data_IF_361344966597
#
_entry.id   IF_361344966597
#
_cell.length_a   1.000
_cell.length_b   1.000
_cell.length_c   1.000
_cell.angle_alpha   90.00
_cell.angle_beta   90.00
_cell.angle_gamma   90.00
#
_symmetry.space_group_name_H-M   'P 1'
#
loop_
_entity.id
_entity.type
_entity.pdbx_description
1 polymer ?
#
# COMPACT_ATOMS: atom_id res chain seq x y z
N UNK A 1 48.20 14.32 33.19
CA UNK A 1 48.10 13.59 32.06
C UNK A 1 48.95 14.18 30.39
N UNK A 2 49.95 13.60 29.63
CA UNK A 2 50.42 14.99 29.09
C UNK A 2 49.28 14.68 27.99
N UNK A 3 49.11 15.60 27.20
CA UNK A 3 47.92 15.88 26.03
C UNK A 3 48.67 14.85 24.87
N UNK A 4 49.79 15.07 24.34
CA UNK A 4 50.32 14.46 23.19
C UNK A 4 50.73 12.71 23.45
N UNK A 5 50.27 12.58 24.86
CA UNK A 5 50.34 10.49 25.28
C UNK A 5 49.32 10.07 24.97
N UNK A 6 47.83 11.14 25.24
CA UNK A 6 46.74 10.74 24.97
C UNK A 6 46.17 11.08 23.40
N UNK A 7 46.81 12.02 22.65
CA UNK A 7 46.64 11.84 21.02
C UNK A 7 47.20 10.95 20.67
N UNK A 8 48.26 10.74 21.27
CA UNK A 8 49.38 8.97 20.56
C UNK A 8 48.39 7.95 20.70
N UNK A 9 47.81 7.81 21.93
CA UNK A 9 47.02 6.28 22.27
C UNK A 9 45.75 6.52 21.45
N UNK A 10 44.55 7.78 21.53
CA UNK A 10 43.52 7.27 20.65
C UNK A 10 43.84 7.56 18.76
N UNK A 11 45.19 7.95 18.40
CA UNK A 11 45.30 8.25 17.14
C UNK A 11 45.76 6.15 17.06
N UNK A 12 46.55 5.01 17.72
CA UNK A 12 46.70 3.77 17.52
C UNK A 12 44.90 3.19 18.18
N UNK A 13 44.07 3.66 18.68
CA UNK A 13 42.92 2.77 18.80
C UNK A 13 42.22 3.31 17.82
N UNK A 14 42.12 4.31 16.77
CA UNK A 14 41.70 4.56 15.60
C UNK A 14 42.00 3.36 14.09
N UNK A 15 43.55 3.78 14.39
CA UNK A 15 44.34 3.07 13.63
C UNK A 15 44.13 1.66 13.32
N UNK A 16 44.16 0.88 14.89
CA UNK A 16 43.68 -0.44 15.21
C UNK A 16 42.07 -0.73 14.19
N UNK A 17 40.91 0.24 14.94
CA UNK A 17 39.61 -0.20 14.26
C UNK A 17 39.80 0.26 12.96
N UNK A 18 40.26 0.67 12.60
CA UNK A 18 40.30 0.88 10.86
C UNK A 18 41.07 -0.53 10.42
N UNK A 19 42.24 -0.56 11.30
CA UNK A 19 42.96 -2.47 10.35
C UNK A 19 41.83 -3.45 10.67
N UNK A 20 40.76 -3.42 11.87
CA UNK A 20 40.14 -4.53 12.17
C UNK A 20 39.01 -4.03 10.88
N UNK A 21 37.96 -3.19 10.98
CA UNK A 21 37.38 -3.14 9.50
C UNK A 21 37.76 -3.59 8.35
N UNK A 22 39.23 -3.09 8.02
CA UNK A 22 39.86 -3.51 6.56
C UNK A 22 40.05 -5.13 6.98
N UNK A 23 40.30 -5.30 7.87
CA UNK A 23 40.79 -7.19 7.97
C UNK A 23 39.06 -8.08 7.92
N UNK A 24 38.07 -7.58 8.53
CA UNK A 24 37.02 -7.80 8.58
C UNK A 24 36.23 -7.82 7.24
N UNK A 25 36.39 -6.53 6.41
CA UNK A 25 35.85 -6.50 5.01
C UNK A 25 36.51 -7.50 3.63
N UNK A 26 37.99 -8.07 4.05
CA UNK A 26 38.93 -8.59 3.27
C UNK A 26 38.73 -10.35 3.40
N UNK A 27 37.90 -11.01 4.64
CA UNK A 27 37.36 -11.77 4.87
C UNK A 27 36.23 -12.05 3.76
N UNK A 28 36.65 -12.76 2.70
CA UNK A 28 35.62 -13.03 1.98
C UNK A 28 34.61 -13.82 2.85
N UNK A 29 33.34 -13.96 2.46
CA UNK A 29 32.08 -14.40 3.12
C UNK A 29 32.47 -15.74 2.80
N UNK A 30 32.36 -17.02 4.18
CA UNK A 30 32.56 -18.04 3.51
C UNK A 30 31.34 -18.25 2.67
N UNK A 31 31.44 -18.63 1.57
CA UNK A 31 30.30 -19.18 0.24
C UNK A 31 29.92 -20.32 1.15
N UNK A 32 28.68 -20.05 2.13
CA UNK A 32 27.57 -20.64 2.52
C UNK A 32 27.20 -21.43 0.87
N UNK A 33 27.40 -22.83 0.78
CA UNK A 33 26.85 -23.60 -0.30
C UNK A 33 25.81 -23.10 -0.37
N UNK A 34 25.04 -22.30 -1.02
CA UNK A 34 23.88 -21.99 -1.44
C UNK A 34 23.43 -23.41 -2.58
N UNK A 35 22.92 -24.30 -1.89
CA UNK A 35 22.11 -25.28 -2.69
C UNK A 35 21.30 -24.68 -3.58
N UNK A 36 21.57 -24.07 -4.59
CA UNK A 36 20.93 -23.76 -5.67
C UNK A 36 19.48 -24.67 -5.88
N UNK A 37 18.51 -24.59 -5.38
CA UNK A 37 17.24 -25.19 -5.17
C UNK A 37 17.47 -23.82 -7.29
N UNK A 38 17.19 -24.79 -7.93
CA UNK A 38 16.81 -24.38 -9.20
C UNK A 38 15.45 -24.15 -9.09
N UNK A 39 15.17 -22.63 -9.19
CA UNK A 39 13.68 -22.01 -9.00
C UNK A 39 13.55 -22.72 -10.26
N UNK A 40 12.42 -23.48 -10.55
CA UNK A 40 11.77 -23.78 -11.98
C UNK A 40 11.16 -22.24 -11.56
N UNK A 41 11.91 -22.34 -13.60
CA UNK A 41 11.51 -20.49 -14.25
C UNK A 41 9.71 -20.58 -13.49
N UNK A 42 9.37 -19.68 -12.70
CA UNK A 42 8.14 -18.82 -12.61
C UNK A 42 7.66 -18.82 -13.99
N UNK A 43 6.42 -19.88 -13.80
CA UNK A 43 5.56 -19.89 -15.25
C UNK A 43 5.41 -18.87 -15.84
N UNK A 44 5.25 -18.07 -16.93
CA UNK A 44 4.96 -17.51 -17.91
C UNK A 44 3.81 -16.84 -17.24
N UNK A 45 4.07 -15.02 -16.83
CA UNK A 45 2.82 -14.32 -16.53
C UNK A 45 0.99 -14.72 -16.93
N UNK A 46 0.41 -15.48 -15.97
CA UNK A 46 -0.66 -15.44 -16.36
C UNK A 46 -1.72 -15.09 -16.48
N UNK A 47 -1.38 -13.37 -16.19
CA UNK A 47 -2.07 -12.31 -16.55
C UNK A 47 -1.62 -11.62 -17.46
N UNK A 48 -2.61 -11.00 -18.28
CA UNK A 48 -2.50 -9.68 -19.62
C UNK A 48 -2.86 -8.46 -18.72
N UNK A 49 -2.36 -7.22 -19.69
CA UNK A 49 -3.15 -6.21 -19.60
C UNK A 49 -4.35 -6.09 -20.64
N UNK A 50 -5.26 -6.38 -20.08
CA UNK A 50 -6.17 -6.51 -21.35
C UNK A 50 -6.72 -5.13 -21.73
N UNK A 51 -7.15 -3.80 -20.62
CA UNK A 51 -7.36 -2.59 -21.15
C UNK A 51 -6.67 -1.38 -19.94
N UNK A 52 -6.75 -0.39 -20.97
CA UNK A 52 -6.14 0.95 -20.05
C UNK A 52 -7.20 1.91 -20.03
N UNK A 53 -6.93 2.97 -19.20
CA UNK A 53 -7.51 4.37 -19.40
C UNK A 53 -6.48 5.38 -18.87
N UNK A 54 -6.58 6.35 -20.23
CA UNK A 54 -5.65 7.34 -19.33
C UNK A 54 -6.74 8.66 -19.03
N UNK A 55 -6.61 8.91 -17.69
CA UNK A 55 -7.33 10.21 -17.40
C UNK A 55 -7.45 11.33 -18.18
N UNK A 56 -6.30 12.01 -18.79
CA UNK A 56 -6.07 12.72 -19.43
C UNK A 56 -5.39 14.27 -19.21
N UNK A 57 -6.23 14.50 -17.78
CA UNK A 57 -5.72 15.60 -17.25
C UNK A 57 -5.84 15.21 -15.31
N UNK A 58 -5.06 16.27 -14.83
CA UNK A 58 -4.78 15.72 -13.25
C UNK A 58 -3.69 14.76 -13.10
N UNK A 59 -3.29 14.77 -11.62
CA UNK A 59 -2.39 13.01 -11.31
C UNK A 59 -3.55 12.25 -10.52
N UNK A 60 -3.35 11.17 -11.31
CA UNK A 60 -3.97 10.15 -10.83
C UNK A 60 -3.46 9.61 -9.01
N UNK A 61 -4.30 9.36 -8.22
CA UNK A 61 -3.87 9.21 -7.14
C UNK A 61 -4.50 7.95 -6.16
N UNK A 62 -5.92 7.62 -6.88
CA UNK A 62 -6.46 6.35 -5.84
C UNK A 62 -7.46 5.90 -7.03
N UNK A 63 -7.43 4.19 -6.95
CA UNK A 63 -8.92 3.41 -7.34
C UNK A 63 -9.18 2.87 -6.49
N UNK A 64 -10.53 2.28 -6.94
CA UNK A 64 -11.50 1.52 -5.72
C UNK A 64 -12.18 0.54 -6.87
N UNK A 65 -12.93 -0.52 -6.03
CA UNK A 65 -14.14 -1.30 -7.01
C UNK A 65 -14.78 -1.32 -6.20
N UNK A 66 -16.25 -1.27 -6.53
CA UNK A 66 -17.54 -2.28 -5.86
C UNK A 66 -17.81 -3.40 -6.12
N UNK A 67 -18.95 -3.86 -5.16
CA UNK A 67 -19.56 -4.87 -5.28
C UNK A 67 -20.01 -5.59 -6.97
N UNK A 68 -20.45 -4.45 -7.75
CA UNK A 68 -20.64 -4.83 -9.14
C UNK A 68 -19.63 -4.45 -10.27
N UNK A 69 -18.65 -4.18 -9.53
CA UNK A 69 -17.46 -4.35 -11.02
C UNK A 69 -17.06 -3.19 -11.22
N UNK A 70 -17.74 -1.61 -11.14
CA UNK A 70 -17.78 -0.24 -11.41
C UNK A 70 -16.17 -0.16 -10.41
N UNK A 71 -15.77 0.86 -11.40
CA UNK A 71 -14.14 1.44 -11.03
C UNK A 71 -14.18 2.81 -10.49
N UNK A 72 -13.95 3.87 -9.38
CA UNK A 72 -14.08 4.69 -9.32
C UNK A 72 -12.36 4.96 -9.21
N UNK A 73 -12.38 6.34 -9.95
CA UNK A 73 -10.69 6.89 -9.45
C UNK A 73 -11.11 8.32 -9.07
N UNK A 74 -9.59 8.64 -8.57
CA UNK A 74 -9.99 9.84 -7.71
C UNK A 74 -8.19 10.51 -8.23
N UNK A 75 -7.96 11.87 -8.23
CA UNK A 75 -6.91 12.79 -8.84
C UNK A 75 -7.57 14.34 -8.43
N UNK A 76 -6.28 15.02 -8.56
CA UNK A 76 -5.75 16.17 -8.24
C UNK A 76 -7.16 17.16 -7.99
N UNK A 77 -8.11 16.78 -9.04
CA UNK A 77 -9.16 17.94 -8.92
C UNK A 77 -10.57 17.34 -9.71
N UNK A 78 -10.60 15.46 -9.15
CA UNK A 78 -12.02 14.99 -9.84
C UNK A 78 -11.91 13.84 -9.28
N UNK A 79 -13.14 13.40 -9.52
CA UNK A 79 -13.91 11.50 -9.17
C UNK A 79 -14.60 11.24 -10.89
N UNK A 80 -14.15 10.56 -11.23
CA UNK A 80 -14.76 9.66 -11.99
C UNK A 80 -15.19 7.72 -11.69
N UNK A 81 -16.72 7.23 -12.17
CA UNK A 81 -16.70 6.08 -11.83
C UNK A 81 -16.75 6.01 -13.55
N UNK A 82 -16.39 4.99 -13.96
CA UNK A 82 -15.69 3.99 -15.02
C UNK A 82 -16.85 2.42 -14.65
N UNK A 83 -17.32 2.16 -16.19
CA UNK A 83 -17.67 0.56 -15.74
C UNK A 83 -16.34 -0.53 -15.68
N UNK A 84 -16.73 -1.63 -15.00
CA UNK A 84 -15.64 -2.52 -15.00
C UNK A 84 -14.83 -2.73 -16.29
N UNK A 85 -15.03 -2.22 -17.78
CA UNK A 85 -14.34 -2.57 -18.91
C UNK A 85 -13.73 -1.10 -19.09
N UNK A 86 -13.58 -0.30 -18.08
CA UNK A 86 -13.12 1.38 -17.95
C UNK A 86 -13.74 2.42 -18.87
N UNK A 87 -15.11 2.16 -19.59
CA UNK A 87 -15.94 3.40 -19.80
C UNK A 87 -16.43 4.03 -18.70
N UNK A 88 -16.54 5.16 -18.97
CA UNK A 88 -16.98 6.31 -18.40
C UNK A 88 -18.42 6.23 -18.18
N UNK A 89 -18.66 6.50 -16.92
CA UNK A 89 -20.10 6.34 -16.52
C UNK A 89 -20.48 7.91 -15.71
N UNK A 90 -19.49 8.34 -15.12
CA UNK A 90 -19.87 9.85 -14.55
C UNK A 90 -18.82 10.72 -14.41
N UNK A 91 -18.31 11.94 -13.92
CA UNK A 91 -17.21 12.58 -13.39
C UNK A 91 -17.80 13.53 -13.46
N UNK A 92 -16.88 13.77 -11.95
CA UNK A 92 -17.57 15.19 -11.33
C UNK A 92 -15.73 16.25 -10.76
N UNK A 93 -15.70 17.57 -10.88
CA UNK A 93 -14.87 17.77 -10.47
C UNK A 93 -14.84 18.46 -8.65
N UNK A 94 -13.42 18.41 -8.09
CA UNK A 94 -13.83 18.02 -6.83
C UNK A 94 -12.55 19.58 -6.28
N UNK A 95 -13.09 20.22 -5.22
CA UNK A 95 -11.59 21.47 -5.24
C UNK A 95 -10.60 20.94 -4.28
N UNK A 96 -10.48 19.73 -3.71
CA UNK A 96 -9.11 19.54 -3.54
C UNK A 96 -8.91 17.92 -4.21
N UNK A 97 -7.50 17.45 -3.66
CA UNK A 97 -6.47 16.48 -4.31
C UNK A 97 -7.77 15.28 -3.33
N UNK A 98 -8.01 14.36 -4.57
CA UNK A 98 -8.64 13.18 -4.10
C UNK A 98 -7.30 12.07 -3.45
N UNK A 99 -6.82 11.47 -2.71
CA UNK A 99 -5.75 10.89 -1.94
C UNK A 99 -6.07 9.15 -2.00
N UNK A 100 -7.35 9.28 -1.73
CA UNK A 100 -7.97 8.05 -1.31
C UNK A 100 -9.18 7.64 -1.35
N UNK A 101 -9.77 6.44 -2.39
CA UNK A 101 -11.60 6.03 -2.70
C UNK A 101 -11.65 4.74 -2.12
N UNK A 102 -13.01 4.42 -1.11
CA UNK A 102 -13.80 3.34 -0.88
C UNK A 102 -14.83 3.54 -1.39
N UNK A 103 -15.89 2.37 -1.82
CA UNK A 103 -17.23 2.36 -2.32
C UNK A 103 -17.48 0.97 -1.75
N UNK A 104 -19.11 1.25 -1.15
CA UNK A 104 -19.95 0.56 -0.33
C UNK A 104 -21.19 0.68 -0.51
N UNK A 105 -21.91 -0.06 -1.15
CA UNK A 105 -23.19 0.43 -1.75
C UNK A 105 -23.78 1.41 -2.66
N UNK A 106 -24.49 2.67 -2.16
CA UNK A 106 -24.40 3.70 -3.27
C UNK A 106 -23.89 5.06 -2.71
N UNK A 107 -22.35 4.44 -1.72
CA UNK A 107 -21.69 5.64 -1.03
C UNK A 107 -20.00 5.38 -1.20
N UNK A 108 -19.66 6.53 -2.30
CA UNK A 108 -18.49 7.28 -2.67
C UNK A 108 -17.61 7.44 -1.32
N UNK A 109 -16.60 7.01 -0.82
CA UNK A 109 -16.40 7.98 0.11
C UNK A 109 -14.71 8.41 -0.37
N UNK A 110 -14.39 9.44 -0.50
CA UNK A 110 -12.91 10.16 -1.12
C UNK A 110 -12.17 11.18 -0.31
N UNK A 111 -11.04 10.71 -0.27
CA UNK A 111 -9.98 10.92 1.32
C UNK A 111 -9.27 12.36 0.24
N UNK A 112 -9.58 13.43 1.35
CA UNK A 112 -8.68 14.56 1.19
C UNK A 112 -7.60 14.12 1.77
N UNK A 113 -6.70 15.25 2.40
CA UNK A 113 -5.87 15.41 3.52
C UNK A 113 -6.15 14.85 5.03
N UNK A 114 -7.43 15.93 5.05
CA UNK A 114 -7.86 15.59 6.71
C UNK A 114 -9.48 15.04 6.64
N UNK A 115 -9.92 15.36 5.59
CA UNK A 115 -11.35 14.91 5.58
C UNK A 115 -12.11 13.57 4.66
N UNK A 116 -12.50 13.44 4.67
CA UNK A 116 -13.97 12.16 4.10
C UNK A 116 -14.84 13.12 3.32
N UNK A 117 -14.84 13.29 2.45
CA UNK A 117 -16.21 13.33 1.87
C UNK A 117 -17.05 12.28 1.10
N UNK A 118 -18.03 12.39 1.06
CA UNK A 118 -19.06 10.98 0.41
C UNK A 118 -19.76 11.95 -0.82
N UNK A 119 -20.23 11.16 -1.70
CA UNK A 119 -20.80 10.99 -2.69
C UNK A 119 -21.55 9.57 -2.79
N UNK A 120 -23.04 9.85 -3.46
CA UNK A 120 -24.15 8.99 -3.98
C UNK A 120 -23.00 8.06 -5.18
N UNK A 121 -23.89 7.01 -5.16
CA UNK A 121 -22.85 6.15 -6.40
C UNK A 121 -23.14 6.93 -7.91
N UNK A 122 -23.97 7.77 -8.06
CA UNK A 122 -24.56 8.96 -8.96
C UNK A 122 -23.70 10.13 -9.19
N UNK A 123 -22.84 9.69 -8.41
CA UNK A 123 -21.59 11.45 -8.20
C UNK A 123 -22.20 12.61 -7.53
N UNK A 124 -23.44 12.59 -6.64
CA UNK A 124 -23.82 13.81 -5.99
C UNK A 124 -23.12 14.01 -5.30
N UNK A 125 -22.25 15.00 -4.55
CA UNK A 125 -22.01 15.14 -2.98
C UNK A 125 -23.36 14.82 -2.23
N UNK A 126 -22.83 14.38 -1.11
CA UNK A 126 -23.49 13.61 0.58
C UNK A 126 -23.34 14.58 1.58
N UNK A 127 -22.03 14.94 1.23
CA UNK A 127 -21.63 15.53 3.00
C UNK A 127 -19.71 15.30 3.04
N UNK A 128 -19.26 15.58 4.48
CA UNK A 128 -18.17 15.15 4.40
C UNK A 128 -18.14 14.50 6.21
N UNK A 129 -16.45 14.20 7.06
CA UNK A 129 -16.75 13.54 8.09
C UNK A 129 -15.31 13.97 7.81
N UNK A 130 -14.92 14.40 9.16
CA UNK A 130 -13.33 14.42 9.87
C UNK A 130 -13.66 16.29 10.08
N UNK A 131 -12.55 16.20 9.86
CA UNK A 131 -11.47 15.91 10.49
C UNK A 131 -11.36 14.83 12.04
N UNK A 132 -10.68 14.12 11.97
CA UNK A 132 -10.94 13.55 13.49
C UNK A 132 -9.19 13.89 14.55
N UNK A 133 -8.48 14.72 13.85
CA UNK A 133 -6.79 14.48 14.24
C UNK A 133 -6.40 15.73 13.74
N UNK A 134 -5.93 16.74 13.96
CA UNK A 134 -5.24 17.92 13.45
C UNK A 134 -4.05 17.42 12.64
N UNK A 135 -3.49 17.61 11.32
CA UNK A 135 -2.23 17.41 10.78
C UNK A 135 -2.29 15.95 10.27
N UNK A 136 -3.70 15.59 9.67
CA UNK A 136 -4.12 14.46 9.10
C UNK A 136 -2.84 14.41 7.77
N UNK A 137 -3.16 13.23 7.09
CA UNK A 137 -2.08 13.45 5.96
C UNK A 137 -3.32 11.64 5.33
N UNK A 138 -4.40 11.67 4.98
CA UNK A 138 -5.06 10.57 4.75
C UNK A 138 -4.36 9.89 2.99
N UNK A 139 -4.23 8.64 3.62
CA UNK A 139 -3.42 7.77 2.35
C UNK A 139 -4.38 7.09 2.23
N UNK A 140 -5.14 6.08 2.99
CA UNK A 140 -6.18 4.80 2.40
C UNK A 140 -7.47 4.72 2.87
N UNK A 141 -8.17 4.55 2.19
CA UNK A 141 -9.87 4.00 2.71
C UNK A 141 -9.92 2.69 2.22
N UNK A 142 -11.02 1.99 3.57
CA UNK A 142 -11.01 0.71 3.20
C UNK A 142 -12.61 0.59 3.68
N UNK A 143 -13.77 0.22 3.16
CA UNK A 143 -14.88 -0.25 4.02
C UNK A 143 -15.19 -1.62 3.32
N UNK A 144 -16.21 -2.12 4.25
CA UNK A 144 -17.06 -3.37 4.66
C UNK A 144 -17.74 -3.14 5.48
N UNK A 145 -18.74 -4.03 5.24
CA UNK A 145 -20.32 -3.24 6.20
C UNK A 145 -20.59 -1.84 6.30
N UNK A 146 -20.74 -1.84 7.57
CA UNK A 146 -21.02 -0.59 8.13
C UNK A 146 -19.62 0.18 9.32
N UNK A 147 -18.79 0.06 8.41
CA UNK A 147 -17.13 0.12 8.79
C UNK A 147 -16.23 0.77 7.62
N UNK A 148 -15.67 2.11 7.99
CA UNK A 148 -14.79 2.58 7.46
C UNK A 148 -13.43 2.55 7.76
N UNK A 149 -12.43 2.25 7.33
CA UNK A 149 -10.96 2.28 7.98
C UNK A 149 -10.35 3.47 7.24
N UNK A 150 -9.57 4.46 7.85
CA UNK A 150 -8.76 5.38 7.21
C UNK A 150 -7.43 5.46 8.24
N UNK A 151 -6.86 5.48 7.20
CA UNK A 151 -5.55 5.88 7.31
C UNK A 151 -4.59 6.53 7.19
N UNK A 152 -4.29 7.10 8.46
CA UNK A 152 -3.38 8.59 8.44
C UNK A 152 -2.57 8.43 8.16
N UNK A 153 -1.08 8.73 7.78
CA UNK A 153 0.00 8.61 7.64
C UNK A 153 0.77 10.03 8.43
N UNK A 154 0.30 11.00 8.11
CA UNK A 154 0.85 12.08 8.96
C UNK A 154 1.05 12.08 10.47
N UNK A 155 -0.16 11.49 11.38
CA UNK A 155 -0.02 11.05 12.82
C UNK A 155 0.59 9.58 12.42
N UNK A 156 0.49 8.79 11.67
CA UNK A 156 0.46 7.38 11.85
C UNK A 156 -0.34 6.70 12.57
N UNK A 157 -1.63 6.75 12.53
CA UNK A 157 -2.84 6.56 13.12
C UNK A 157 -4.05 5.71 11.56
N UNK A 158 -4.52 4.27 12.58
CA UNK A 158 -5.97 4.09 11.76
C UNK A 158 -6.94 3.99 12.39
N UNK A 159 -7.64 4.74 12.01
CA UNK A 159 -9.36 4.74 12.52
C UNK A 159 -10.41 3.51 12.27
N UNK A 160 -10.90 3.06 12.84
CA UNK A 160 -12.30 2.70 12.41
C UNK A 160 -13.31 3.52 12.69
N UNK A 161 -14.34 3.71 11.88
CA UNK A 161 -15.33 4.48 12.07
C UNK A 161 -16.77 4.29 11.66
N UNK A 162 -17.62 4.14 12.48
CA UNK A 162 -18.77 3.95 12.04
C UNK A 162 -19.73 4.50 11.22
N UNK A 163 -20.58 4.28 10.99
CA UNK A 163 -21.99 4.76 9.66
C UNK A 163 -22.06 6.49 10.52
N UNK A 164 -22.31 6.54 11.56
CA UNK A 164 -22.46 8.06 11.67
C UNK A 164 -21.21 8.76 12.44
N UNK A 165 -20.20 8.48 11.53
CA UNK A 165 -19.13 9.13 11.72
C UNK A 165 -18.32 8.76 13.13
N UNK A 166 -18.82 8.10 13.68
CA UNK A 166 -18.40 7.72 15.07
C UNK A 166 -17.34 6.91 15.24
N UNK A 167 -15.79 7.34 16.34
CA UNK A 167 -14.25 6.41 16.03
C UNK A 167 -14.90 5.31 16.79
N UNK A 168 -15.02 3.86 16.33
CA UNK A 168 -15.36 2.89 16.90
C UNK A 168 -13.83 2.15 17.57
N UNK A 169 -12.18 2.53 16.82
CA UNK A 169 -11.27 1.87 17.33
C UNK A 169 -10.24 3.30 16.49
N UNK A 170 -9.05 2.83 17.35
CA UNK A 170 -7.85 3.95 16.82
C UNK A 170 -6.54 3.28 17.14
N UNK A 171 -6.01 2.78 16.22
CA UNK A 171 -4.52 2.23 16.40
C UNK A 171 -3.46 2.93 16.02
N UNK A 172 -2.32 3.18 16.44
CA UNK A 172 -1.17 2.97 16.03
C UNK A 172 -0.28 4.30 17.31
N UNK A 173 -1.33 4.18 18.26
CA UNK A 173 -0.72 5.02 19.53
C UNK A 173 0.05 3.93 20.92
N UNK A 174 0.61 4.67 21.65
CA UNK A 174 1.55 3.98 22.83
C UNK A 174 2.29 2.36 22.35
N UNK A 175 1.84 1.71 22.41
CA UNK A 175 2.95 0.40 22.45
C UNK A 175 2.96 -0.11 21.13
N UNK A 176 2.03 0.24 20.15
CA UNK A 176 1.65 -0.13 18.69
C UNK A 176 1.87 0.74 17.93
N UNK A 177 3.25 1.19 17.84
CA UNK A 177 3.49 2.59 16.49
C UNK A 177 3.82 1.83 15.39
N UNK A 178 2.87 2.36 14.40
CA UNK A 178 3.17 2.28 12.95
C UNK A 178 4.55 2.70 12.59
N UNK A 179 5.86 2.03 11.94
CA UNK A 179 6.86 2.79 11.13
C UNK A 179 6.78 3.02 9.61
N UNK A 180 6.25 4.24 9.47
CA UNK A 180 5.47 4.65 8.07
C UNK A 180 6.95 5.71 7.76
N UNK A 181 8.29 5.28 6.84
CA UNK A 181 9.44 6.11 6.39
C UNK A 181 8.97 6.98 5.59
N UNK A 182 7.38 6.81 4.94
CA UNK A 182 7.04 7.80 3.32
C UNK A 182 5.48 7.70 3.77
N UNK A 183 4.63 8.81 2.80
CA UNK A 183 3.27 8.45 3.69
C UNK A 183 2.57 7.31 2.08
N UNK A 184 3.05 5.96 2.18
CA UNK A 184 2.63 4.93 1.85
C UNK A 184 1.98 4.03 3.15
N UNK A 185 0.81 4.65 3.71
CA UNK A 185 0.32 3.90 4.69
C UNK A 185 -1.66 3.60 4.27
N UNK A 186 -1.44 2.04 4.22
CA UNK A 186 -2.20 1.49 2.85
C UNK A 186 -3.05 1.01 4.02
N UNK A 187 -4.67 0.31 4.25
CA UNK A 187 -5.46 -0.11 4.90
C UNK A 187 -6.38 -0.99 3.98
N UNK A 188 -6.46 -2.11 3.98
CA UNK A 188 -7.83 -3.10 3.43
C UNK A 188 -9.09 -3.95 4.99
N UNK A 189 -10.03 -3.79 5.12
CA UNK A 189 -11.12 -4.02 5.13
C UNK A 189 -11.42 -5.72 4.59
N UNK A 190 -11.87 -6.79 5.23
CA UNK A 190 -11.77 -7.97 4.68
C UNK A 190 -12.37 -9.32 5.29
N UNK A 191 -13.33 -9.85 5.68
CA UNK A 191 -13.76 -10.90 6.18
C UNK A 191 -13.96 -10.84 7.51
N UNK A 192 -14.17 -9.80 8.25
CA UNK A 192 -14.59 -8.60 9.27
C UNK A 192 -13.01 -8.51 10.07
N UNK A 193 -12.56 -8.56 9.46
CA UNK A 193 -10.79 -7.88 10.16
C UNK A 193 -10.20 -6.73 9.23
N UNK A 194 -9.70 -5.99 10.27
CA UNK A 194 -8.79 -4.47 9.39
C UNK A 194 -7.08 -4.96 9.10
N UNK A 195 -6.76 -4.96 7.77
CA UNK A 195 -5.26 -5.61 7.67
C UNK A 195 -4.74 -3.76 7.45
N UNK A 196 -3.63 -3.62 7.75
CA UNK A 196 -2.69 -2.70 7.99
C UNK A 196 -1.30 -2.81 7.46
N UNK A 197 -0.79 -2.07 6.01
CA UNK A 197 0.58 -2.33 5.94
C UNK A 197 1.29 -1.40 6.77
N UNK A 198 2.32 -1.91 7.78
CA UNK A 198 3.09 -1.77 8.16
C UNK A 198 4.44 -1.39 7.33
N UNK A 199 4.71 -0.53 6.65
CA UNK A 199 5.61 -0.32 5.25
C UNK A 199 7.04 -0.32 6.12
N UNK A 200 6.97 0.40 6.98
CA UNK A 200 8.44 0.12 7.40
C UNK A 200 9.05 -1.19 8.09
N UNK A 201 8.23 -1.76 8.27
CA UNK A 201 8.72 -3.14 9.38
C UNK A 201 8.12 -4.01 8.15
N UNK A 202 7.92 -3.91 6.48
CA UNK A 202 8.01 -4.90 5.43
C UNK A 202 6.71 -6.26 5.92
N UNK A 203 5.74 -5.88 6.35
CA UNK A 203 4.98 -6.83 6.71
C UNK A 203 3.25 -5.49 6.92
N UNK A 204 2.14 -6.53 6.62
CA UNK A 204 0.64 -6.22 6.57
C UNK A 204 0.11 -7.37 8.38
N UNK A 205 -0.67 -5.75 9.02
CA UNK A 205 -0.73 -6.23 10.11
C UNK A 205 -2.23 -6.65 10.37
N UNK A 206 -2.57 -7.86 10.74
CA UNK A 206 -4.23 -8.01 11.00
C UNK A 206 -5.24 -7.64 12.49
N UNK A 207 -5.53 -7.32 12.52
CA UNK A 207 -6.42 -6.44 13.98
C UNK A 207 -8.25 -6.82 13.68
N UNK A 208 -8.19 -6.86 15.16
CA UNK A 208 -9.33 -6.76 14.75
C UNK A 208 -10.49 -5.37 14.83
N UNK A 209 -11.32 -5.33 14.68
CA UNK A 209 -12.35 -3.82 14.45
C UNK A 209 -12.07 -2.99 15.67
N UNK A 210 -11.94 -3.88 16.78
CA UNK A 210 -12.25 -3.44 18.09
C UNK A 210 -10.37 -3.01 18.76
N UNK A 211 -9.24 -3.05 17.75
CA UNK A 211 -8.09 -2.81 17.75
C UNK A 211 -7.11 -3.47 18.30
N UNK A 212 -7.12 -4.82 18.54
CA UNK A 212 -6.72 -5.84 19.24
C UNK A 212 -6.05 -6.16 17.90
N UNK A 213 -4.47 -6.29 18.04
CA UNK A 213 -3.72 -7.38 17.03
C UNK A 213 -3.65 -8.44 16.78
N UNK A 214 -3.86 -9.24 15.97
CA UNK A 214 -4.30 -11.02 15.98
C UNK A 214 -3.20 -11.68 15.24
N UNK A 215 -3.02 -10.86 14.31
CA UNK A 215 -1.80 -11.48 13.05
C UNK A 215 -0.97 -10.76 12.30
N UNK A 216 -0.09 -11.10 11.89
CA UNK A 216 0.82 -10.16 10.85
C UNK A 216 1.86 -11.71 10.02
N UNK A 217 2.44 -11.05 8.56
CA UNK A 217 2.94 -11.35 7.82
C UNK A 217 3.21 -10.34 6.91
N UNK A 218 4.31 -11.34 5.92
CA UNK A 218 5.44 -10.44 5.22
C UNK A 218 7.06 -10.20 5.94
N UNK A 219 8.27 -10.16 5.43
CA UNK A 219 8.96 -10.17 5.35
C UNK A 219 10.03 -9.19 4.75
N UNK A 220 11.08 -8.44 5.32
CA UNK A 220 11.78 -7.72 4.28
C UNK A 220 12.65 -8.57 3.51
N UNK A 221 12.74 -8.00 1.90
CA UNK A 221 13.72 -9.08 0.94
C UNK A 221 13.03 -9.12 0.04
N UNK A 222 13.63 -9.74 -1.16
CA UNK A 222 13.31 -9.54 -2.70
C UNK A 222 12.88 -10.88 -3.32
N UNK A 223 12.84 -12.13 -2.39
CA UNK A 223 11.98 -13.61 -2.51
C UNK A 223 10.49 -13.07 -2.82
N UNK A 224 9.90 -13.89 -3.70
CA UNK A 224 8.59 -13.76 -4.19
C UNK A 224 7.43 -13.04 -3.16
N UNK A 225 7.68 -13.81 -1.99
CA UNK A 225 6.58 -13.64 -1.07
C UNK A 225 7.43 -12.51 -0.10
N UNK A 226 8.55 -11.72 0.07
CA UNK A 226 8.86 -10.63 0.88
C UNK A 226 8.73 -9.51 0.06
N UNK A 227 8.86 -8.78 0.92
CA UNK A 227 8.84 -7.20 0.77
C UNK A 227 9.85 -6.03 0.38
N UNK A 228 10.03 -5.63 -0.66
CA UNK A 228 11.78 -5.09 -1.17
C UNK A 228 11.64 -4.21 -0.67
N UNK A 229 12.96 -3.14 -0.83
CA UNK A 229 13.05 -1.86 -0.46
C UNK A 229 12.29 -1.36 0.93
N UNK A 230 12.14 0.01 1.17
CA UNK A 230 12.11 0.60 2.12
C UNK A 230 10.74 0.98 2.71
N UNK A 231 9.72 1.09 1.94
CA UNK A 231 8.01 1.12 2.31
C UNK A 231 7.29 0.13 1.27
N UNK A 232 7.39 -0.86 2.03
CA UNK A 232 6.41 -1.96 1.13
C UNK A 232 5.29 -2.95 1.84
N UNK A 233 4.58 -3.25 1.58
CA UNK A 233 3.80 -3.28 0.68
C UNK A 233 3.03 -1.99 0.66
N UNK A 234 3.57 -0.96 -0.68
CA UNK A 234 2.97 0.56 -0.85
C UNK A 234 1.59 0.43 -0.66
N UNK A 235 1.22 -0.47 -1.54
CA UNK A 235 -0.67 -0.40 -1.67
C UNK A 235 -1.13 -1.91 -1.42
N UNK A 236 -2.31 -2.34 -1.30
CA UNK A 236 -2.54 -3.49 -1.36
C UNK A 236 -4.36 -3.63 -1.07
N UNK A 237 -4.52 -4.51 -1.52
CA UNK A 237 -6.00 -5.07 -1.24
C UNK A 237 -6.40 -6.14 -0.84
N UNK A 238 -7.54 -6.53 0.05
CA UNK A 238 -7.72 -7.82 0.57
C UNK A 238 -9.02 -8.62 -0.57
N UNK A 239 -8.84 -9.36 -1.12
CA UNK A 239 -9.58 -10.17 -2.20
C UNK A 239 -10.22 -11.42 -1.62
N UNK A 240 -11.10 -12.05 -1.38
CA UNK A 240 -11.68 -13.56 -1.18
C UNK A 240 -10.62 -14.41 -0.69
N UNK A 241 -9.37 -14.90 -1.73
CA UNK A 241 -8.13 -15.79 -2.05
C UNK A 241 -7.05 -15.16 -0.73
N UNK A 242 -6.86 -13.95 -0.75
CA UNK A 242 -5.93 -13.48 -0.10
C UNK A 242 -5.47 -12.20 -0.10
N UNK A 243 -4.45 -11.52 -0.54
CA UNK A 243 -4.27 -10.44 -1.19
C UNK A 243 -3.83 -9.87 -2.23
N UNK A 244 -4.08 -8.48 -2.63
CA UNK A 244 -3.18 -8.31 -4.29
C UNK A 244 -2.57 -7.17 -3.26
N UNK A 245 -1.23 -7.52 -3.57
CA UNK A 245 0.07 -6.12 -3.45
C UNK A 245 0.64 -5.98 -4.26
N UNK A 246 0.84 -4.35 -4.10
CA UNK A 246 1.61 -3.58 -4.86
C UNK A 246 2.99 -2.65 -4.24
N UNK A 247 4.34 -2.77 -5.09
CA UNK A 247 5.58 -2.69 -4.21
C UNK A 247 6.34 -1.77 -5.23
N UNK A 248 6.86 -0.96 -4.59
CA UNK A 248 8.03 0.12 -5.63
C UNK A 248 9.29 -0.11 -5.21
N UNK A 249 10.18 -0.07 -5.87
CA UNK A 249 11.23 -0.11 -6.09
C UNK A 249 11.43 -1.14 -7.08
N UNK A 250 11.18 -2.54 -6.92
CA UNK A 250 10.80 -3.86 -8.50
C UNK A 250 9.52 -3.41 -8.73
N UNK A 251 8.98 -3.00 -8.35
CA UNK A 251 7.62 -2.67 -9.02
C UNK A 251 7.00 -3.40 -9.74
N UNK A 252 6.00 -4.63 -8.76
CA UNK A 252 5.92 -5.63 -9.07
C UNK A 252 4.24 -5.70 -7.92
N UNK A 253 3.43 -6.39 -9.03
CA UNK A 253 1.94 -6.45 -8.19
C UNK A 253 1.66 -8.28 -8.30
N UNK A 254 1.86 -8.71 -6.97
CA UNK A 254 1.50 -9.78 -6.67
C UNK A 254 0.50 -10.55 -5.87
N UNK A 255 -0.05 -11.28 -5.89
CA UNK A 255 -1.17 -11.86 -5.13
C UNK A 255 -0.32 -13.47 -4.15
N UNK A 256 -0.63 -12.83 -2.70
CA UNK A 256 -0.35 -13.73 -1.77
C UNK A 256 -1.82 -14.37 -1.09
N UNK A 257 -1.84 -15.87 -0.51
CA UNK A 257 -2.76 -16.15 0.02
C UNK A 257 -3.25 -15.53 1.74
N UNK A 258 -3.84 -15.94 2.22
CA UNK A 258 -4.64 -15.53 3.79
C UNK A 258 -3.56 -15.53 4.27
N UNK A 259 -2.87 -16.34 4.49
CA UNK A 259 -1.38 -16.44 5.44
C UNK A 259 -0.35 -15.60 5.40
N UNK A 260 -0.13 -14.78 3.80
CA UNK A 260 1.10 -14.61 2.87
C UNK A 260 2.21 -14.77 2.35
N UNK A 261 1.80 -16.05 2.04
CA UNK A 261 2.16 -17.04 1.45
C UNK A 261 2.48 -16.65 0.03
N UNK A 262 3.06 -16.43 -1.19
CA UNK A 262 3.96 -15.93 -2.11
C UNK A 262 2.12 -16.77 -3.26
N UNK A 263 1.58 -16.65 -4.15
CA UNK A 263 0.93 -17.26 -4.90
C UNK A 263 1.45 -17.72 -6.51
N UNK A 264 1.42 -15.99 -6.60
CA UNK A 264 1.65 -15.68 -8.22
C UNK A 264 1.87 -14.02 -8.23
N UNK A 265 2.63 -14.13 -9.55
CA UNK A 265 2.54 -12.34 -9.99
C UNK A 265 1.39 -12.28 -10.94
N UNK A 266 1.10 -10.79 -11.04
CA UNK A 266 0.31 -10.29 -12.01
C UNK A 266 0.97 -9.56 -12.83
N UNK A 267 1.94 -9.01 -12.29
CA UNK A 267 2.97 -8.31 -13.34
C UNK A 267 4.68 -8.35 -12.00
N UNK A 268 5.74 -8.66 -13.12
CA UNK A 268 6.66 -9.12 -12.08
C UNK A 268 7.78 -8.12 -12.83
N UNK A 269 7.32 -7.77 -14.26
CA UNK A 269 8.75 -7.34 -15.09
C UNK A 269 9.19 -6.14 -15.20
N UNK A 270 8.71 -5.09 -13.72
CA UNK A 270 9.53 -3.60 -13.78
C UNK A 270 8.81 -2.74 -14.56
N UNK A 271 7.48 -3.25 -15.43
CA UNK A 271 6.95 -2.48 -16.49
C UNK A 271 6.80 -0.98 -16.17
N UNK A 272 6.77 -0.70 -14.83
CA UNK A 272 6.42 0.79 -14.24
C UNK A 272 7.77 2.03 -13.60
N UNK A 273 7.30 2.83 -13.73
CA UNK A 273 8.50 3.49 -12.73
C UNK A 273 8.77 3.30 -11.23
N UNK A 274 10.06 2.66 -11.02
CA UNK A 274 10.50 2.06 -9.75
C UNK A 274 10.02 2.92 -8.27
N UNK A 275 10.12 4.63 -8.62
CA UNK A 275 9.93 5.11 -7.33
C UNK A 275 8.29 5.44 -7.40
N UNK A 276 7.19 4.95 -8.02
CA UNK A 276 6.22 5.02 -7.64
C UNK A 276 5.43 4.57 -7.76
N UNK A 277 4.95 4.03 -6.36
CA UNK A 277 4.24 2.29 -6.69
C UNK A 277 2.73 2.96 -6.99
N UNK A 278 2.00 1.36 -7.63
CA UNK A 278 0.59 1.93 -8.37
C UNK A 278 0.08 1.21 -7.44
N UNK A 279 -1.23 2.29 -7.07
CA UNK A 279 -2.45 1.86 -6.06
C UNK A 279 -3.00 0.42 -6.90
N UNK A 280 -3.97 -0.05 -6.11
CA UNK A 280 -4.51 -1.10 -6.85
C UNK A 280 -5.63 -1.77 -5.61
N UNK A 281 -6.59 -2.12 -6.61
CA UNK A 281 -8.02 -2.53 -6.38
C UNK A 281 -8.49 -3.30 -6.74
N UNK A 282 -9.36 -4.86 -6.25
CA UNK A 282 -9.82 -5.44 -7.01
C UNK A 282 -11.16 -5.90 -5.89
N UNK A 283 -12.41 -6.26 -6.35
CA UNK A 283 -13.28 -7.03 -5.66
C UNK A 283 -13.43 -8.57 -5.70
N UNK A 284 -12.56 -8.96 -6.78
CA UNK A 284 -12.84 -10.49 -6.87
C UNK A 284 -11.47 -11.32 -6.86
N UNK A 285 -10.65 -10.58 -7.01
CA UNK A 285 -9.32 -11.22 -7.40
C UNK A 285 -9.03 -11.82 -8.90
N UNK A 286 -10.18 -11.72 -9.81
CA UNK A 286 -10.01 -11.88 -11.07
C UNK A 286 -9.46 -10.91 -11.91
N UNK A 287 -10.17 -9.96 -11.61
CA UNK A 287 -9.68 -8.44 -12.17
C UNK A 287 -9.04 -7.21 -11.12
N UNK A 288 -7.93 -7.20 -11.80
CA UNK A 288 -7.21 -6.10 -10.87
C UNK A 288 -6.80 -4.95 -11.74
N UNK A 289 -7.36 -4.02 -11.23
CA UNK A 289 -7.02 -2.27 -11.62
C UNK A 289 -5.86 -1.60 -10.68
N UNK A 290 -4.80 -0.92 -11.54
CA UNK A 290 -3.41 -0.57 -11.31
C UNK A 290 -3.98 0.78 -11.71
N UNK A 291 -4.00 1.78 -10.74
CA UNK A 291 -3.65 3.27 -10.84
C UNK A 291 -2.59 3.82 -10.61
N UNK A 292 -2.26 3.87 -11.99
CA UNK A 292 -0.79 4.61 -12.25
C UNK A 292 -0.26 6.04 -12.65
N UNK A 293 -0.07 6.75 -11.16
CA UNK A 293 -0.02 8.36 -11.21
C UNK A 293 1.57 8.20 -12.06
N UNK A 294 2.39 7.65 -12.67
CA UNK A 294 3.53 8.20 -13.55
C UNK A 294 2.94 8.84 -14.66
N UNK A 295 1.73 8.02 -15.31
CA UNK A 295 1.15 8.45 -16.66
C UNK A 295 -0.10 8.88 -16.19
N UNK A 296 -0.72 8.59 -15.34
CA UNK A 296 -2.01 9.14 -15.49
C UNK A 296 -3.10 8.05 -15.90
N UNK A 297 -2.64 6.94 -15.71
CA UNK A 297 -3.35 5.53 -16.46
C UNK A 297 -3.81 4.79 -15.28
N UNK A 298 -4.81 3.75 -15.38
CA UNK A 298 -5.13 2.89 -14.97
C UNK A 298 -5.37 1.48 -16.15
N UNK A 299 -4.79 0.89 -15.41
CA UNK A 299 -4.55 -0.75 -16.03
C UNK A 299 -5.39 -1.51 -15.43
N UNK A 300 -5.87 -2.66 -16.14
CA UNK A 300 -6.65 -3.86 -16.21
C UNK A 300 -6.03 -4.77 -16.60
N UNK A 301 -5.97 -6.01 -15.54
CA UNK A 301 -5.09 -6.96 -15.59
C UNK A 301 -6.52 -8.23 -15.47
N UNK A 302 -6.46 -8.98 -16.57
CA UNK A 302 -6.74 -10.09 -16.59
C UNK A 302 -6.02 -11.71 -16.41
N UNK A 303 -6.53 -12.69 -16.27
CA UNK A 303 -5.66 -13.64 -16.69
C UNK A 303 -6.04 -14.00 -18.21
N UNK A 304 -5.14 -14.78 -18.40
CA UNK A 304 -5.14 -15.49 -19.76
C UNK A 304 -6.21 -16.47 -20.08
#
# INVERSE_FOLDING_TARGET
MNKKLTALMSLAVILAFMGYIIFDSTRSPQSVSSTEQSVEPLSEDQWVIDKTYNTGAGELSAVAVDDDGNVYIGGTSYIKALTGDLGVIWSVDTEEKINALAVSGDTVFAATNEAVLLYSSSGKPMGEWGPWEGGSMITSLSVEGEYLAVADAGNKRVFVIGRKAEVISMMGHSEDKFVIPSPYFDVSLGDGHLYIANTGNHRVEQWSLDGRKTALFGVAGTAPEAFCGCCNPAHFVAIPQGFVTAEKGINRIKILDRDGNFVEFVSSSNDFIESQPLDVASSDGKRIYAANKADNTIYLFIRK
#
